data_IF_034652748153
#
_entry.id   IF_034652748153
#
_cell.length_a   1.000
_cell.length_b   1.000
_cell.length_c   1.000
_cell.angle_alpha   90.00
_cell.angle_beta   90.00
_cell.angle_gamma   90.00
#
_symmetry.space_group_name_H-M   'P 1'
#
loop_
_entity.id
_entity.type
_entity.pdbx_description
1 polymer ?
#
# COMPACT_ATOMS: atom_id res chain seq x y z
N UNK A 1 2.10 61.41 -45.24
CA UNK A 1 2.59 60.54 -44.36
C UNK A 1 2.81 60.21 -43.28
N UNK A 2 2.58 58.46 -42.99
CA UNK A 2 2.72 57.85 -41.60
C UNK A 2 1.03 58.27 -40.76
N UNK A 3 0.11 56.68 -41.45
CA UNK A 3 0.72 55.26 -40.56
C UNK A 3 0.52 55.26 -39.68
N UNK A 4 -0.59 54.75 -38.75
CA UNK A 4 -1.35 53.91 -38.07
C UNK A 4 -0.19 52.81 -36.92
N UNK A 5 -0.38 52.56 -35.85
CA UNK A 5 0.09 51.71 -34.88
C UNK A 5 -0.75 51.32 -33.99
N UNK A 6 -1.87 50.72 -33.67
CA UNK A 6 -2.24 49.75 -32.48
C UNK A 6 -1.54 48.99 -32.22
N UNK A 7 -0.93 48.85 -30.66
CA UNK A 7 0.04 47.71 -30.16
C UNK A 7 -1.22 46.95 -29.38
N UNK A 8 -1.87 45.56 -29.88
CA UNK A 8 -2.28 44.82 -29.26
C UNK A 8 -1.08 44.17 -28.57
N UNK A 9 -1.15 43.88 -26.94
CA UNK A 9 -0.59 43.10 -26.12
C UNK A 9 -1.12 41.90 -26.21
N UNK A 10 -0.69 40.53 -26.88
CA UNK A 10 -1.21 39.56 -27.20
C UNK A 10 -0.27 38.56 -25.71
N UNK A 11 -1.43 38.05 -24.56
CA UNK A 11 -1.97 37.32 -23.07
C UNK A 11 -1.78 35.80 -23.90
N UNK A 12 -0.59 35.39 -24.32
CA UNK A 12 -0.39 34.01 -24.89
C UNK A 12 -0.67 33.39 -23.02
N UNK A 13 -1.56 32.76 -23.31
CA UNK A 13 -2.37 31.46 -21.59
C UNK A 13 -1.45 30.78 -21.93
N UNK A 14 -0.22 29.93 -21.34
CA UNK A 14 0.15 29.01 -21.31
C UNK A 14 -0.88 27.58 -20.53
N UNK A 15 -1.25 26.98 -21.43
CA UNK A 15 -2.20 25.91 -20.83
C UNK A 15 -1.44 24.47 -20.29
N UNK A 16 -1.06 24.24 -18.55
CA UNK A 16 -0.61 23.43 -18.27
C UNK A 16 -1.22 22.18 -18.78
N UNK A 17 -0.84 21.55 -19.74
CA UNK A 17 -1.30 20.30 -19.69
C UNK A 17 -1.37 18.96 -18.58
N UNK A 18 -2.23 18.78 -17.39
CA UNK A 18 -1.77 18.25 -16.46
C UNK A 18 -1.57 16.79 -17.11
N UNK A 19 -0.80 16.16 -17.75
CA UNK A 19 -0.26 14.50 -18.31
C UNK A 19 -1.08 13.91 -16.56
N UNK A 20 -2.53 13.18 -16.94
CA UNK A 20 -2.83 12.06 -15.88
C UNK A 20 -2.09 10.82 -16.43
N UNK A 21 -1.13 10.15 -15.54
CA UNK A 21 0.09 9.74 -15.48
C UNK A 21 -1.30 8.40 -15.72
N UNK A 22 -0.94 7.23 -16.30
CA UNK A 22 -2.00 6.05 -16.28
C UNK A 22 -1.44 5.18 -14.75
N UNK A 23 -3.01 4.95 -13.61
CA UNK A 23 -2.31 4.46 -12.78
C UNK A 23 -2.06 2.75 -13.09
N UNK A 24 -0.52 2.71 -12.50
CA UNK A 24 -0.12 1.21 -13.02
C UNK A 24 -0.54 0.45 -11.72
N UNK A 25 -0.87 -0.62 -12.02
CA UNK A 25 -1.57 -1.60 -10.43
C UNK A 25 -0.39 -1.37 -9.88
N UNK A 26 -0.89 -0.37 -8.28
CA UNK A 26 0.42 -0.51 -7.48
C UNK A 26 0.29 -1.64 -6.09
N UNK A 27 1.93 -1.81 -6.07
CA UNK A 27 1.90 -2.50 -4.46
C UNK A 27 1.93 -2.01 -3.40
N UNK A 28 0.37 -2.27 -3.13
CA UNK A 28 0.07 -1.98 -2.09
C UNK A 28 0.66 -2.64 -0.72
N UNK A 29 1.82 -2.05 0.44
CA UNK A 29 2.03 -3.21 1.28
C UNK A 29 1.94 -2.79 2.61
N UNK A 30 1.44 -3.64 3.77
CA UNK A 30 0.83 -3.37 5.17
C UNK A 30 2.31 -3.66 5.84
N UNK A 31 2.54 -3.35 7.01
CA UNK A 31 2.94 -3.91 7.95
C UNK A 31 1.76 -4.53 9.11
N UNK A 32 2.08 -5.41 9.98
CA UNK A 32 1.20 -5.95 10.68
C UNK A 32 1.80 -5.99 12.40
N UNK A 33 0.97 -6.06 13.14
CA UNK A 33 1.60 -6.72 14.44
C UNK A 33 0.07 -7.47 15.02
N UNK A 34 0.72 -8.60 15.63
CA UNK A 34 -0.24 -9.98 16.27
C UNK A 34 -0.44 -9.59 17.75
N UNK A 35 -1.24 -9.85 18.44
CA UNK A 35 -0.88 -9.28 19.92
C UNK A 35 -2.11 -10.55 20.26
N UNK A 36 -1.54 -11.57 20.98
CA UNK A 36 -2.08 -12.62 21.66
C UNK A 36 -2.82 -12.57 22.36
N UNK A 37 -4.11 -12.65 23.10
CA UNK A 37 -4.76 -12.01 24.52
C UNK A 37 -5.41 -13.45 25.39
N UNK A 38 -5.04 -14.51 24.54
CA UNK A 38 -5.46 -15.63 25.28
C UNK A 38 -4.34 -16.86 24.91
N UNK A 39 -4.65 -17.98 25.38
CA UNK A 39 -3.90 -19.09 25.67
C UNK A 39 -2.30 -19.15 26.11
N UNK A 40 -1.41 -20.16 25.95
CA UNK A 40 0.32 -19.88 25.75
C UNK A 40 0.81 -18.92 25.88
N UNK A 41 0.55 -17.96 24.72
CA UNK A 41 1.27 -16.96 24.12
C UNK A 41 0.86 -15.47 24.33
N UNK A 42 -0.39 -15.55 25.53
CA UNK A 42 -1.18 -14.07 26.10
C UNK A 42 0.38 -13.17 26.60
N UNK A 43 -0.11 -12.20 25.48
CA UNK A 43 1.03 -11.28 26.29
C UNK A 43 2.56 -11.08 25.40
N UNK A 44 2.68 -11.64 24.09
CA UNK A 44 3.17 -11.19 23.30
C UNK A 44 2.68 -10.60 22.35
N UNK A 45 4.39 -10.29 21.32
CA UNK A 45 4.08 -9.25 20.25
C UNK A 45 4.49 -10.57 19.23
N UNK A 46 3.71 -10.55 18.41
CA UNK A 46 5.00 -10.27 16.82
C UNK A 46 4.45 -9.42 15.53
N UNK A 47 5.09 -9.90 14.72
CA UNK A 47 5.57 -8.73 13.65
C UNK A 47 5.48 -9.07 12.12
N UNK A 48 4.92 -8.79 10.99
CA UNK A 48 4.94 -9.29 10.17
C UNK A 48 4.73 -8.26 9.10
N UNK A 49 4.57 -8.69 7.98
CA UNK A 49 4.27 -7.66 6.23
C UNK A 49 3.58 -8.57 5.67
N UNK A 50 2.89 -7.83 4.50
CA UNK A 50 2.01 -8.75 3.43
C UNK A 50 2.03 -7.22 2.64
N UNK A 51 2.21 -7.76 0.85
CA UNK A 51 2.01 -6.51 0.33
C UNK A 51 1.01 -7.33 -1.13
N UNK A 52 0.08 -6.51 -1.56
CA UNK A 52 -0.41 -7.44 -2.84
C UNK A 52 -0.91 -6.28 -4.03
N UNK A 53 -0.92 -6.77 -5.38
CA UNK A 53 -1.22 -6.05 -6.37
C UNK A 53 -2.76 -5.08 -6.31
N UNK A 54 -2.84 -3.87 -5.98
CA UNK A 54 -4.59 -3.46 -6.85
C UNK A 54 -5.18 -3.11 -7.97
N UNK A 55 -4.65 -3.86 -8.64
CA UNK A 55 -4.65 -4.22 -10.31
C UNK A 55 -6.21 -4.47 -10.40
N UNK A 56 -7.07 -5.51 -9.54
CA UNK A 56 -8.07 -5.39 -10.01
C UNK A 56 -9.60 -4.99 -8.77
N UNK A 57 -8.94 -4.00 -8.14
CA UNK A 57 -9.65 -3.27 -7.34
C UNK A 57 -10.64 -2.12 -7.98
N UNK A 58 -11.73 -2.27 -7.48
CA UNK A 58 -12.96 -1.33 -7.90
C UNK A 58 -13.23 0.24 -6.98
N UNK A 59 -13.21 -0.33 -5.81
CA UNK A 59 -13.76 0.27 -4.58
C UNK A 59 -14.70 0.63 -4.30
N UNK A 60 -15.64 -0.56 -4.59
CA UNK A 60 -16.99 -0.63 -4.82
C UNK A 60 -17.75 -2.08 -4.28
N UNK A 61 -18.56 -1.36 -3.51
CA UNK A 61 -19.25 -3.04 -3.16
C UNK A 61 -18.19 -3.93 -2.05
N UNK A 62 -18.50 -5.30 -1.73
CA UNK A 62 -17.81 -6.38 -1.04
C UNK A 62 -16.67 -6.87 -2.08
N UNK A 63 -15.63 -6.75 -1.87
CA UNK A 63 -14.27 -6.84 -3.07
C UNK A 63 -13.05 -8.33 -2.04
N UNK A 64 -12.56 -9.09 -3.15
CA UNK A 64 -11.94 -10.38 -2.50
C UNK A 64 -10.42 -10.44 -3.39
N UNK A 65 -9.70 -10.27 -2.81
CA UNK A 65 -8.22 -10.77 -3.86
C UNK A 65 -8.02 -11.57 -3.46
N UNK A 66 -7.66 -12.39 -4.25
CA UNK A 66 -7.15 -14.13 -3.90
C UNK A 66 -5.73 -13.82 -4.20
N UNK A 67 -5.19 -15.39 -3.39
CA UNK A 67 -3.63 -15.66 -3.19
C UNK A 67 -2.70 -14.99 -4.42
N UNK A 68 -3.11 -15.37 -5.61
CA UNK A 68 -2.64 -14.66 -7.09
C UNK A 68 -2.12 -13.22 -6.89
N UNK A 69 -3.17 -12.23 -6.07
CA UNK A 69 -3.06 -10.98 -5.94
C UNK A 69 -1.62 -10.13 -4.91
N UNK A 70 -1.40 -11.37 -4.03
CA UNK A 70 -0.84 -11.33 -3.12
C UNK A 70 0.58 -11.68 -3.69
N UNK A 71 1.80 -10.70 -3.28
CA UNK A 71 2.67 -10.29 -3.93
C UNK A 71 4.29 -11.00 -2.84
N UNK A 72 3.87 -10.77 -1.45
CA UNK A 72 4.51 -11.14 -0.50
C UNK A 72 4.04 -11.27 0.73
N UNK A 73 4.27 -12.36 1.61
CA UNK A 73 4.40 -12.46 2.97
C UNK A 73 5.35 -13.18 3.93
N UNK A 74 5.35 -12.10 4.66
CA UNK A 74 6.37 -11.92 5.94
C UNK A 74 6.10 -12.23 7.34
N UNK A 75 6.15 -13.63 8.17
CA UNK A 75 5.75 -13.50 9.46
C UNK A 75 6.79 -14.51 9.90
N UNK A 76 7.38 -13.54 11.01
CA UNK A 76 7.95 -14.48 12.30
C UNK A 76 6.82 -14.56 13.48
N UNK A 77 6.48 -16.11 13.26
CA UNK A 77 6.15 -16.62 14.59
C UNK A 77 6.32 -17.79 15.19
N UNK A 78 6.51 -17.69 16.80
CA UNK A 78 7.04 -18.87 17.28
C UNK A 78 8.50 -19.30 17.06
N UNK A 79 9.43 -18.46 16.35
CA UNK A 79 10.87 -18.45 15.69
C UNK A 79 10.70 -18.96 14.35
N UNK A 80 9.60 -19.54 13.53
CA UNK A 80 9.88 -19.38 12.35
C UNK A 80 9.55 -18.76 11.27
N UNK A 81 9.77 -18.42 10.45
CA UNK A 81 8.98 -17.58 9.35
C UNK A 81 8.14 -18.23 8.36
N UNK A 82 7.29 -17.75 8.30
CA UNK A 82 5.96 -17.96 7.19
C UNK A 82 5.86 -17.35 5.75
N UNK A 83 5.78 -17.74 5.15
CA UNK A 83 5.63 -16.97 3.94
C UNK A 83 4.10 -17.54 3.00
N UNK A 84 4.21 -16.89 1.28
CA UNK A 84 3.35 -17.19 0.63
C UNK A 84 3.10 -18.70 -0.02
N UNK A 85 4.58 -19.52 0.58
CA UNK A 85 4.73 -20.80 0.21
C UNK A 85 4.24 -21.82 1.15
N UNK A 86 3.96 -21.27 2.52
CA UNK A 86 3.82 -21.64 3.60
C UNK A 86 1.70 -22.04 3.25
N UNK A 87 1.31 -21.27 2.68
CA UNK A 87 -0.19 -20.44 2.30
C UNK A 87 -1.15 -21.86 2.35
N UNK A 88 -2.01 -22.16 2.77
CA UNK A 88 -3.37 -23.31 2.55
C UNK A 88 -4.40 -22.37 1.71
N UNK A 89 -4.45 -21.20 2.32
CA UNK A 89 -5.52 -20.22 1.67
C UNK A 89 -4.36 -18.75 1.88
N UNK A 90 -4.22 -17.46 1.37
CA UNK A 90 -4.81 -16.51 1.28
C UNK A 90 -5.69 -15.64 0.53
N UNK A 91 -5.65 -14.45 0.73
CA UNK A 91 -6.25 -13.51 0.42
C UNK A 91 -6.55 -12.19 0.95
N UNK A 92 -7.20 -10.90 0.46
CA UNK A 92 -7.11 -9.58 0.94
C UNK A 92 -9.02 -9.24 0.61
N UNK A 93 -9.83 -8.80 1.75
CA UNK A 93 -10.91 -8.45 2.03
C UNK A 93 -10.77 -6.65 2.08
N UNK A 94 -12.16 -6.84 0.80
CA UNK A 94 -12.33 -4.85 0.77
C UNK A 94 -13.90 -4.80 1.13
N UNK A 95 -14.07 -3.50 1.80
CA UNK A 95 -16.04 -3.05 1.35
C UNK A 95 -15.97 -1.69 1.54
N UNK A 96 -16.77 -1.46 0.23
CA UNK A 96 -16.53 0.18 -0.03
C UNK A 96 -15.50 0.78 -0.53
N UNK A 97 -14.22 -0.21 -0.50
CA UNK A 97 -13.00 0.13 -0.92
C UNK A 97 -12.16 0.61 0.50
N UNK A 98 -12.72 0.17 1.92
CA UNK A 98 -12.23 -0.18 3.21
C UNK A 98 -11.53 -1.31 3.06
N UNK A 99 -10.15 -1.50 3.61
CA UNK A 99 -9.52 -2.88 3.90
C UNK A 99 -10.10 -3.54 5.13
N UNK A 100 -10.46 -4.52 4.61
CA UNK A 100 -11.23 -5.65 5.86
C UNK A 100 -10.06 -6.00 6.82
N UNK A 101 -8.86 -6.50 5.89
CA UNK A 101 -8.24 -7.93 6.34
C UNK A 101 -6.95 -8.14 5.51
N UNK A 102 -6.05 -9.71 6.16
CA UNK A 102 -5.41 -10.40 5.69
C UNK A 102 -6.38 -11.64 5.87
N UNK A 103 -7.06 -12.70 4.49
CA UNK A 103 -6.99 -13.62 5.02
C UNK A 103 -5.76 -14.64 4.69
N UNK A 104 -5.28 -15.53 5.63
CA UNK A 104 -4.00 -16.18 5.52
C UNK A 104 -3.87 -17.20 6.52
N UNK A 105 -4.26 -18.65 6.07
CA UNK A 105 -4.15 -19.70 6.90
C UNK A 105 -3.14 -20.72 6.97
N UNK A 106 -2.60 -21.33 7.27
CA UNK A 106 -1.29 -21.99 7.45
C UNK A 106 -2.00 -23.43 7.64
N UNK A 107 -1.02 -24.49 7.73
CA UNK A 107 -1.33 -26.07 8.00
C UNK A 107 -1.20 -25.98 9.05
N UNK A 108 -2.38 -25.63 10.24
CA UNK A 108 -3.41 -26.04 11.12
C UNK A 108 -2.38 -25.06 12.41
N UNK A 109 -0.80 -24.32 12.35
CA UNK A 109 -0.25 -23.58 13.15
C UNK A 109 -0.85 -22.13 13.24
N UNK A 110 -1.79 -21.40 12.52
CA UNK A 110 -2.14 -20.09 12.90
C UNK A 110 -3.22 -19.68 11.44
N UNK A 111 -4.67 -18.69 11.94
CA UNK A 111 -4.95 -18.57 10.78
C UNK A 111 -5.61 -16.69 11.15
N UNK A 112 -5.09 -15.83 10.41
CA UNK A 112 -5.46 -14.35 9.76
C UNK A 112 -7.07 -14.50 9.29
N UNK A 113 -8.32 -14.01 10.25
CA UNK A 113 -9.41 -13.49 9.80
C UNK A 113 -9.73 -12.00 9.60
N UNK A 114 -10.10 -11.56 8.21
CA UNK A 114 -10.05 -10.40 8.13
C UNK A 114 -11.58 -10.21 9.02
N UNK A 115 -11.81 -8.92 9.31
CA UNK A 115 -12.65 -8.07 9.76
C UNK A 115 -14.02 -8.54 8.98
N UNK A 116 -15.42 -8.53 9.60
CA UNK A 116 -16.47 -8.83 8.76
C UNK A 116 -16.99 -7.10 8.25
N UNK A 117 -16.91 -5.84 8.62
CA UNK A 117 -17.41 -4.95 8.63
C UNK A 117 -16.33 -3.33 8.68
N UNK A 118 -15.45 -3.99 9.40
CA UNK A 118 -14.34 -3.12 9.88
C UNK A 118 -13.41 -3.84 10.73
N UNK A 119 -11.90 -2.67 9.92
CA UNK A 119 -10.91 -3.71 10.21
C UNK A 119 -10.19 -4.06 11.62
N UNK A 120 -11.03 -3.24 12.68
CA UNK A 120 -10.73 -3.50 13.91
C UNK A 120 -11.51 -4.68 14.77
N UNK A 121 -12.36 -5.68 13.77
CA UNK A 121 -12.76 -7.17 13.90
C UNK A 121 -12.05 -7.71 13.31
N UNK A 122 -10.93 -7.87 13.01
CA UNK A 122 -9.57 -8.42 11.84
C UNK A 122 -8.98 -9.14 13.18
N UNK A 123 -9.25 -10.77 13.09
CA UNK A 123 -8.25 -11.56 14.29
C UNK A 123 -7.60 -12.61 14.05
N UNK A 124 -6.99 -12.61 14.74
CA UNK A 124 -5.54 -14.18 14.98
C UNK A 124 -6.42 -14.95 15.68
N UNK A 125 -5.81 -16.15 15.23
CA UNK A 125 -6.41 -17.97 16.01
C UNK A 125 -4.83 -18.21 15.91
N UNK A 126 -4.27 -19.10 17.04
CA UNK A 126 -3.68 -20.22 17.32
C UNK A 126 -3.95 -21.69 17.61
N UNK A 127 -3.03 -22.67 16.75
CA UNK A 127 -3.26 -24.13 17.46
C UNK A 127 -1.72 -24.42 17.26
N UNK A 128 -1.42 -24.87 18.94
CA UNK A 128 -0.01 -25.49 18.65
C UNK A 128 0.19 -26.53 19.96
N UNK A 129 1.43 -27.54 19.69
CA UNK A 129 1.81 -28.33 20.64
C UNK A 129 1.64 -27.61 22.37
N UNK A 130 1.95 -26.62 22.40
CA UNK A 130 1.77 -25.49 23.46
C UNK A 130 0.34 -25.07 23.92
N UNK A 131 -0.52 -25.39 22.71
CA UNK A 131 -1.75 -25.04 23.64
C UNK A 131 -2.49 -24.37 22.06
N UNK A 132 -3.43 -23.46 22.75
CA UNK A 132 -4.23 -22.87 21.29
C UNK A 132 -4.51 -21.18 21.62
N UNK A 133 -4.86 -20.21 21.18
CA UNK A 133 -5.44 -19.29 21.74
C UNK A 133 -5.85 -18.45 20.37
N UNK A 134 -6.11 -17.31 20.59
CA UNK A 134 -7.19 -15.93 19.89
C UNK A 134 -6.09 -14.97 20.41
N UNK A 135 -6.01 -13.47 19.23
CA UNK A 135 -5.72 -12.20 19.71
C UNK A 135 -5.95 -11.35 18.53
N UNK A 136 -5.69 -10.24 18.98
CA UNK A 136 -5.75 -9.12 17.50
C UNK A 136 -4.69 -9.41 16.45
N UNK A 137 -5.16 -8.71 15.61
CA UNK A 137 -4.25 -8.50 14.59
C UNK A 137 -4.68 -6.69 13.74
N UNK A 138 -3.54 -6.20 14.48
CA UNK A 138 -3.73 -4.69 13.37
C UNK A 138 -2.72 -4.42 12.66
N UNK A 139 -2.79 -3.48 11.63
CA UNK A 139 -2.20 -3.51 10.28
C UNK A 139 -1.94 -1.90 10.01
N UNK A 140 -0.90 -1.61 9.74
CA UNK A 140 -0.31 -0.06 9.31
C UNK A 140 0.45 -0.48 8.10
N UNK A 141 -0.85 0.58 7.12
CA UNK A 141 -0.02 1.20 5.60
C UNK A 141 1.18 1.31 5.55
N UNK A 142 2.05 0.44 4.86
CA UNK A 142 3.70 1.51 3.96
C UNK A 142 3.30 2.39 3.28
N UNK A 143 3.95 3.85 3.57
CA UNK A 143 3.75 4.77 2.23
C UNK A 143 4.68 4.24 1.51
N UNK A 144 3.71 3.82 -0.13
CA UNK A 144 4.26 4.24 -1.28
C UNK A 144 5.94 5.08 -1.33
N UNK A 145 7.15 4.92 -1.18
CA UNK A 145 8.15 5.49 -1.81
C UNK A 145 7.84 6.65 -2.65
N UNK A 146 7.14 7.97 -2.17
CA UNK A 146 7.10 8.95 -3.14
C UNK A 146 8.10 9.51 -3.90
N UNK A 147 7.99 9.22 -5.48
CA UNK A 147 8.78 9.03 -6.61
C UNK A 147 9.12 10.47 -6.57
N UNK A 148 10.42 11.05 -5.60
CA UNK A 148 10.19 12.22 -5.48
C UNK A 148 10.87 12.56 -6.81
N UNK A 149 10.23 13.18 -7.60
CA UNK A 149 10.74 13.26 -9.29
C UNK A 149 11.47 15.48 -8.63
N UNK A 150 12.93 14.46 -8.62
CA UNK A 150 14.01 15.53 -8.87
C UNK A 150 13.90 16.35 -10.23
N UNK A 151 13.24 17.09 -9.87
CA UNK A 151 12.87 18.35 -10.94
C UNK A 151 14.54 18.62 -11.40
N UNK A 152 15.03 18.29 -12.19
CA UNK A 152 16.30 18.68 -12.50
C UNK A 152 16.32 20.47 -12.86
N UNK A 153 16.31 21.09 -12.03
CA UNK A 153 16.43 22.60 -12.16
C UNK A 153 17.80 22.60 -13.09
N UNK A 154 18.01 22.43 -14.19
CA UNK A 154 19.29 22.72 -15.41
C UNK A 154 19.12 24.25 -15.29
N UNK A 155 20.00 24.99 -14.38
CA UNK A 155 20.24 26.67 -14.33
C UNK A 155 21.27 26.41 -15.37
N UNK A 156 20.58 26.38 -16.59
CA UNK A 156 21.33 27.34 -17.80
C UNK A 156 21.02 28.56 -17.97
N UNK A 157 21.37 29.66 -17.17
CA UNK A 157 21.71 30.60 -16.98
C UNK A 157 23.17 30.92 -17.82
N UNK A 158 23.30 31.21 -18.97
CA UNK A 158 23.91 31.71 -19.89
C UNK A 158 24.70 32.92 -19.15
N UNK A 159 25.49 33.26 -18.62
CA UNK A 159 25.88 34.71 -18.53
C UNK A 159 26.83 35.08 -19.44
N UNK A 160 25.73 35.56 -20.90
CA UNK A 160 27.22 36.35 -22.00
C UNK A 160 26.81 37.12 -22.27
N UNK A 161 27.51 38.01 -22.62
CA UNK A 161 27.76 39.42 -23.41
C UNK A 161 27.11 41.08 -22.43
N UNK A 162 27.80 41.77 -21.97
CA UNK A 162 27.93 43.11 -21.84
C UNK A 162 29.46 43.25 -22.38
N UNK A 163 29.27 43.62 -23.68
CA UNK A 163 30.36 44.11 -24.14
C UNK A 163 30.37 45.55 -24.72
N UNK A 164 30.61 46.96 -23.94
CA UNK A 164 30.89 48.13 -24.11
C UNK A 164 30.19 48.71 -24.62
N UNK A 165 30.19 50.28 -24.22
CA UNK A 165 30.14 51.84 -24.82
C UNK A 165 31.46 52.22 -24.05
#
# INVERSE_FOLDING_TARGET
MFWKSWVQVGLTSAALSLSVIPAHAAIVAYNFTVTPDSGPLAGNTYFGSFSFSDETLTGVGEEFLPESAITAINFNFVGENYTLADALSAGVQFQEGEFLGLEYVTDAVFAFAPGLTELESASFSYDLPSGAGFGDVSYTLVPEPSVLLGSIVLGVTGLAKRLKK
#
